data_IF_196956803785
#
_entry.id   IF_196956803785
#
_cell.length_a   1.000
_cell.length_b   1.000
_cell.length_c   1.000
_cell.angle_alpha   90.00
_cell.angle_beta   90.00
_cell.angle_gamma   90.00
#
_symmetry.space_group_name_H-M   'P 1'
#
loop_
_entity.id
_entity.type
_entity.pdbx_description
1 polymer ?
#
# COMPACT_ATOMS: atom_id res chain seq x y z
N UNK A 1 7.39 31.75 -17.66
CA UNK A 1 7.83 32.57 -18.53
C UNK A 1 8.05 31.76 -19.57
N UNK A 2 8.46 32.80 -21.18
CA UNK A 2 9.15 32.12 -22.05
C UNK A 2 10.53 32.12 -22.37
N UNK A 3 11.29 31.29 -22.36
CA UNK A 3 12.66 31.10 -22.10
C UNK A 3 13.18 32.56 -23.61
N UNK A 4 14.02 32.65 -22.76
CA UNK A 4 14.76 34.13 -23.06
C UNK A 4 16.28 34.73 -22.70
N UNK A 5 16.91 34.68 -23.71
CA UNK A 5 18.74 34.37 -22.98
C UNK A 5 18.35 35.97 -22.31
N UNK A 6 17.61 36.91 -22.57
CA UNK A 6 17.97 38.27 -22.19
C UNK A 6 17.71 38.24 -20.61
N UNK A 7 16.74 37.20 -20.60
CA UNK A 7 15.42 36.99 -18.94
C UNK A 7 16.79 35.55 -18.56
N UNK A 8 17.61 35.13 -18.54
CA UNK A 8 18.82 34.59 -17.97
C UNK A 8 17.75 33.23 -17.63
N UNK A 9 16.82 32.48 -18.42
CA UNK A 9 15.72 31.74 -17.46
C UNK A 9 15.66 30.54 -19.02
N UNK A 10 17.04 30.31 -19.85
CA UNK A 10 17.64 29.64 -21.03
C UNK A 10 17.91 28.00 -20.06
N UNK A 11 17.02 26.87 -20.22
CA UNK A 11 17.75 25.61 -19.81
C UNK A 11 18.39 24.70 -21.01
N UNK A 12 19.47 24.34 -21.16
CA UNK A 12 20.33 23.80 -21.97
C UNK A 12 19.77 22.66 -21.77
N UNK A 13 19.84 21.40 -22.85
CA UNK A 13 19.63 20.40 -22.83
C UNK A 13 20.45 19.38 -22.61
N UNK A 14 21.73 19.53 -22.89
CA UNK A 14 22.89 19.40 -22.96
C UNK A 14 22.98 19.06 -20.80
N UNK A 15 23.01 20.56 -20.60
CA UNK A 15 23.06 20.47 -19.05
C UNK A 15 22.14 20.12 -17.92
N UNK A 16 20.97 19.76 -18.62
CA UNK A 16 19.93 19.10 -18.06
C UNK A 16 20.04 17.75 -18.24
N UNK A 17 20.80 16.71 -19.61
CA UNK A 17 20.77 15.65 -19.26
C UNK A 17 22.02 14.97 -18.49
N UNK A 18 23.21 15.88 -18.41
CA UNK A 18 24.41 15.68 -17.46
C UNK A 18 23.43 15.28 -15.60
N UNK A 19 22.61 16.73 -15.74
CA UNK A 19 22.73 16.77 -14.35
C UNK A 19 21.17 15.49 -13.81
N UNK A 20 20.59 14.98 -14.76
CA UNK A 20 19.35 13.74 -14.71
C UNK A 20 19.18 13.17 -14.96
N UNK A 21 20.16 13.03 -16.49
CA UNK A 21 20.15 12.22 -17.24
C UNK A 21 19.23 12.24 -18.37
N UNK A 22 19.92 11.60 -19.96
CA UNK A 22 19.03 11.88 -20.63
C UNK A 22 17.32 11.21 -20.95
N UNK A 23 17.20 9.85 -20.29
CA UNK A 23 16.19 9.36 -20.38
C UNK A 23 14.95 10.23 -19.01
N UNK A 24 15.34 10.68 -18.23
CA UNK A 24 15.25 12.01 -17.52
C UNK A 24 14.14 13.11 -18.15
N UNK A 25 14.51 13.37 -19.33
CA UNK A 25 14.62 14.80 -19.71
C UNK A 25 13.28 14.26 -21.03
N UNK A 26 13.79 13.23 -21.54
CA UNK A 26 12.94 12.03 -22.83
C UNK A 26 11.55 11.92 -22.41
N UNK A 27 11.60 11.40 -20.95
CA UNK A 27 10.03 11.11 -20.53
C UNK A 27 9.58 12.33 -20.20
N UNK A 28 10.26 13.45 -19.33
CA UNK A 28 9.60 14.64 -19.03
C UNK A 28 8.69 15.27 -19.92
N UNK A 29 9.81 15.34 -21.50
CA UNK A 29 9.26 15.75 -23.16
C UNK A 29 8.19 14.94 -23.75
N UNK A 30 8.16 13.42 -23.45
CA UNK A 30 6.93 12.64 -24.22
C UNK A 30 5.78 12.81 -22.95
N UNK A 31 5.99 12.45 -22.08
CA UNK A 31 5.15 11.84 -20.72
C UNK A 31 4.20 13.04 -19.79
N UNK A 32 5.17 13.40 -19.38
CA UNK A 32 4.79 15.07 -18.43
C UNK A 32 4.50 16.26 -19.16
N UNK A 33 2.96 15.64 -19.99
CA UNK A 33 1.89 16.57 -19.98
C UNK A 33 2.07 16.63 -21.49
N UNK A 34 0.68 17.19 -22.02
CA UNK A 34 0.19 16.91 -23.85
C UNK A 34 1.47 18.16 -24.20
N UNK A 35 1.90 17.54 -25.65
CA UNK A 35 2.92 17.80 -26.53
C UNK A 35 2.28 19.26 -27.36
N UNK A 36 0.76 19.46 -26.83
CA UNK A 36 0.17 20.80 -27.63
C UNK A 36 -0.31 21.59 -26.80
N UNK A 37 0.14 21.56 -25.34
CA UNK A 37 0.40 23.20 -24.14
C UNK A 37 2.20 22.96 -24.22
N UNK A 38 1.58 24.36 -23.56
CA UNK A 38 2.79 24.91 -23.29
C UNK A 38 3.29 24.30 -21.57
N UNK A 39 4.26 23.58 -21.40
CA UNK A 39 5.05 23.31 -20.50
C UNK A 39 6.23 24.23 -19.25
N UNK A 40 5.77 23.54 -17.50
CA UNK A 40 7.14 24.95 -17.31
C UNK A 40 8.55 24.11 -17.57
N UNK A 41 9.25 23.85 -17.74
CA UNK A 41 10.98 22.89 -17.22
C UNK A 41 11.17 23.90 -16.23
N UNK A 42 11.95 23.03 -15.32
CA UNK A 42 12.52 23.26 -14.58
C UNK A 42 13.11 21.90 -13.93
N UNK A 43 14.65 22.35 -13.01
CA UNK A 43 15.17 20.97 -12.62
C UNK A 43 14.22 20.35 -11.87
N UNK A 44 13.37 21.16 -10.99
CA UNK A 44 12.67 20.07 -9.89
C UNK A 44 11.71 19.14 -10.59
N UNK A 45 10.68 19.73 -11.99
CA UNK A 45 10.18 18.80 -12.58
C UNK A 45 10.68 17.79 -13.11
N UNK A 46 11.56 17.87 -13.41
CA UNK A 46 12.80 16.58 -14.25
C UNK A 46 13.02 16.08 -13.13
N UNK A 47 13.37 16.03 -11.83
CA UNK A 47 13.93 15.55 -10.99
C UNK A 47 12.49 14.80 -10.08
N UNK A 48 11.70 15.15 -10.83
CA UNK A 48 10.29 14.50 -9.77
C UNK A 48 9.99 13.35 -10.87
N UNK A 49 10.63 13.08 -12.46
CA UNK A 49 10.11 11.97 -13.30
C UNK A 49 10.53 11.02 -13.05
N UNK A 50 12.31 11.55 -12.66
CA UNK A 50 13.01 10.23 -11.72
C UNK A 50 12.85 9.28 -10.97
N UNK A 51 12.37 10.53 -9.60
CA UNK A 51 12.05 10.42 -8.15
C UNK A 51 10.60 9.39 -8.27
N UNK A 52 9.69 9.39 -9.03
CA UNK A 52 8.47 9.20 -9.53
C UNK A 52 8.21 7.93 -10.49
N UNK A 53 9.33 7.45 -11.38
CA UNK A 53 8.86 6.31 -12.62
C UNK A 53 10.33 6.27 -12.19
N UNK A 54 11.26 6.83 -13.03
CA UNK A 54 12.67 6.00 -13.38
C UNK A 54 13.34 4.91 -12.30
N UNK A 55 13.02 5.64 -11.15
CA UNK A 55 13.83 4.81 -9.40
C UNK A 55 13.21 3.78 -8.87
N UNK A 56 11.96 4.30 -9.59
CA UNK A 56 10.80 2.79 -9.03
C UNK A 56 11.13 2.28 -10.41
N UNK A 57 11.22 2.13 -11.35
CA UNK A 57 11.16 1.03 -11.96
C UNK A 57 13.13 0.57 -11.83
N UNK A 58 13.92 1.17 -11.96
CA UNK A 58 15.37 0.28 -11.90
C UNK A 58 15.64 -0.28 -10.34
N UNK A 59 14.44 0.38 -9.34
CA UNK A 59 14.56 -0.53 -8.10
C UNK A 59 14.11 -1.45 -8.22
N UNK A 60 12.60 -1.85 -8.79
CA UNK A 60 11.91 -2.71 -8.95
C UNK A 60 12.66 -4.02 -9.90
N UNK A 61 13.47 -3.39 -11.00
CA UNK A 61 14.55 -4.39 -11.96
C UNK A 61 15.67 -4.80 -10.96
N UNK A 62 16.41 -3.95 -10.06
CA UNK A 62 17.44 -4.24 -9.00
C UNK A 62 16.91 -5.16 -8.31
N UNK A 63 15.33 -5.24 -7.76
CA UNK A 63 15.02 -6.08 -6.64
C UNK A 63 14.49 -7.65 -7.19
N UNK A 64 14.28 -7.43 -8.23
CA UNK A 64 14.34 -8.88 -8.86
C UNK A 64 15.92 -9.45 -9.13
N UNK A 65 16.38 -8.79 -9.79
CA UNK A 65 18.18 -9.12 -9.88
C UNK A 65 18.70 -9.38 -8.73
N UNK A 66 18.37 -9.09 -7.37
CA UNK A 66 19.11 -9.22 -6.28
C UNK A 66 18.49 -10.49 -5.87
N UNK A 67 17.18 -10.73 -5.77
CA UNK A 67 16.22 -12.47 -4.94
C UNK A 67 16.32 -13.25 -6.45
N UNK A 68 16.30 -12.86 -7.33
CA UNK A 68 16.40 -13.74 -8.54
C UNK A 68 18.06 -14.71 -7.84
N UNK A 69 19.64 -13.74 -8.09
CA UNK A 69 20.15 -14.11 -7.88
C UNK A 69 20.50 -15.60 -6.55
N UNK A 70 19.69 -14.66 -5.09
CA UNK A 70 19.64 -15.61 -4.07
C UNK A 70 19.00 -16.90 -4.45
N UNK A 71 17.73 -16.61 -4.74
CA UNK A 71 16.88 -17.82 -5.08
C UNK A 71 17.27 -18.75 -6.36
N UNK A 72 18.90 -18.35 -6.96
CA UNK A 72 19.56 -19.51 -8.07
C UNK A 72 18.08 -19.32 -8.88
N UNK A 73 17.42 -18.23 -9.30
CA UNK A 73 16.19 -18.51 -10.18
C UNK A 73 16.68 -18.19 -11.44
N UNK A 74 16.52 -19.74 -12.78
CA UNK A 74 16.23 -19.46 -13.95
C UNK A 74 15.08 -19.44 -14.58
N UNK A 75 14.87 -19.01 -15.43
CA UNK A 75 13.18 -18.23 -15.61
C UNK A 75 13.29 -19.61 -16.83
N UNK A 76 14.28 -19.90 -17.87
CA UNK A 76 13.86 -21.09 -18.64
C UNK A 76 13.95 -22.45 -18.21
N UNK A 77 14.26 -22.52 -17.32
CA UNK A 77 14.41 -23.50 -16.51
C UNK A 77 13.29 -24.13 -14.87
N UNK A 78 13.25 -22.97 -14.57
CA UNK A 78 12.36 -23.33 -13.26
C UNK A 78 10.96 -23.59 -13.72
N UNK A 79 10.39 -24.68 -12.24
CA UNK A 79 9.27 -24.90 -12.25
C UNK A 79 8.28 -24.37 -12.06
N UNK A 80 8.06 -23.08 -13.29
CA UNK A 80 6.71 -22.00 -13.06
C UNK A 80 5.05 -22.98 -13.15
N UNK A 81 4.20 -22.23 -11.56
CA UNK A 81 3.08 -22.83 -12.69
C UNK A 81 2.79 -21.87 -13.71
N UNK A 82 1.61 -22.21 -14.29
CA UNK A 82 0.69 -21.77 -15.05
C UNK A 82 -0.18 -20.09 -14.37
N UNK A 83 -0.31 -19.48 -14.98
CA UNK A 83 -0.79 -18.00 -14.12
C UNK A 83 -1.84 -18.27 -13.97
N UNK A 84 -2.76 -19.54 -14.03
CA UNK A 84 -4.04 -19.68 -13.54
C UNK A 84 -3.84 -20.07 -12.05
N UNK A 85 -2.68 -21.21 -11.84
CA UNK A 85 -2.79 -21.43 -10.65
C UNK A 85 -1.66 -20.69 -9.83
N UNK A 86 -1.25 -19.71 -10.00
CA UNK A 86 -0.35 -18.76 -9.16
C UNK A 86 -1.67 -18.04 -8.39
N UNK A 87 -0.89 -17.05 -7.60
CA UNK A 87 -1.78 -16.19 -6.35
C UNK A 87 -2.90 -15.39 -6.89
N UNK A 88 -3.48 -15.00 -6.28
CA UNK A 88 -4.84 -13.40 -7.09
C UNK A 88 -3.59 -12.44 -7.20
N UNK A 89 -2.74 -12.13 -6.46
CA UNK A 89 -2.02 -11.38 -6.94
C UNK A 89 -0.50 -11.18 -7.97
N UNK A 90 -0.71 -11.89 -8.25
CA UNK A 90 0.62 -12.92 -9.28
C UNK A 90 -0.45 -12.44 -10.58
N UNK A 91 -1.99 -13.29 -10.86
CA UNK A 91 -2.68 -13.15 -12.17
C UNK A 91 -3.05 -11.76 -12.24
N UNK A 92 -3.27 -10.76 -11.18
CA UNK A 92 -3.96 -9.41 -11.08
C UNK A 92 -2.70 -8.67 -12.07
N UNK A 93 -0.93 -9.08 -11.44
CA UNK A 93 -0.17 -8.34 -12.07
C UNK A 93 0.25 -8.33 -14.01
N UNK A 94 -0.20 -10.05 -13.64
CA UNK A 94 0.08 -10.15 -15.58
C UNK A 94 -1.24 -9.81 -16.37
N UNK A 95 -2.56 -9.71 -15.50
CA UNK A 95 -3.41 -9.11 -16.00
C UNK A 95 -3.18 -8.00 -16.30
N UNK A 96 -3.03 -6.74 -15.50
CA UNK A 96 -2.72 -5.24 -15.58
C UNK A 96 -1.85 -5.16 -16.75
N UNK A 97 -0.16 -6.23 -16.86
CA UNK A 97 0.49 -5.67 -17.56
C UNK A 97 0.19 -6.15 -19.43
N UNK A 98 -1.05 -6.88 -19.11
CA UNK A 98 -1.64 -7.36 -20.79
C UNK A 98 -2.18 -6.23 -20.91
N UNK A 99 -3.02 -5.68 -20.18
CA UNK A 99 -3.74 -4.78 -20.50
C UNK A 99 -2.82 -3.36 -20.28
N UNK A 100 -1.94 -3.03 -20.20
CA UNK A 100 -0.95 -2.02 -20.12
C UNK A 100 -0.24 -1.67 -21.72
N UNK A 101 -0.18 -3.26 -22.33
CA UNK A 101 0.12 -3.54 -23.55
C UNK A 101 -1.02 -3.05 -24.53
N UNK A 102 -1.81 -2.48 -24.64
CA UNK A 102 -2.94 -2.58 -24.92
C UNK A 102 -3.26 -1.17 -24.88
N UNK A 103 -3.03 -0.58 -23.80
CA UNK A 103 -3.35 0.61 -23.46
C UNK A 103 -2.41 1.51 -23.85
N UNK A 104 -0.99 0.88 -24.21
CA UNK A 104 0.41 1.70 -24.65
C UNK A 104 0.20 1.79 -25.95
N UNK A 105 -0.34 0.48 -27.07
CA UNK A 105 -0.58 0.64 -27.91
C UNK A 105 -1.50 1.28 -28.56
N UNK A 106 -3.05 1.55 -28.22
CA UNK A 106 -4.05 1.98 -28.39
C UNK A 106 -3.33 3.85 -27.99
N UNK A 107 -2.61 4.38 -27.56
CA UNK A 107 -2.61 5.44 -27.44
C UNK A 107 -1.10 5.84 -28.38
N UNK A 108 -0.17 5.14 -28.38
CA UNK A 108 0.96 5.29 -29.38
C UNK A 108 0.50 5.24 -31.12
N UNK A 109 -0.25 4.50 -31.75
CA UNK A 109 -1.21 4.49 -32.76
C UNK A 109 -2.00 6.11 -33.29
N UNK A 110 -2.29 6.72 -31.87
CA UNK A 110 -3.05 7.75 -31.66
C UNK A 110 -1.64 9.34 -31.60
N UNK A 111 -0.78 8.75 -31.74
CA UNK A 111 0.60 9.54 -31.49
C UNK A 111 0.47 10.18 -30.21
N UNK A 112 -0.16 9.90 -28.94
CA UNK A 112 -0.74 10.34 -27.53
C UNK A 112 0.65 9.41 -26.35
N UNK A 113 1.98 10.23 -26.51
CA UNK A 113 2.51 10.15 -25.72
C UNK A 113 2.45 10.07 -24.40
N UNK A 114 1.95 11.55 -24.27
CA UNK A 114 1.08 11.64 -23.04
C UNK A 114 0.55 10.35 -21.97
N UNK A 115 -0.67 10.08 -23.02
CA UNK A 115 -1.23 8.95 -22.17
C UNK A 115 -0.91 7.83 -21.88
N UNK A 116 0.06 7.12 -23.07
CA UNK A 116 1.34 6.04 -22.91
C UNK A 116 2.21 5.87 -21.79
N UNK A 117 2.65 7.47 -21.64
CA UNK A 117 3.43 7.76 -20.51
C UNK A 117 2.96 7.41 -19.29
N UNK A 118 1.58 7.92 -19.05
CA UNK A 118 0.97 7.71 -17.91
C UNK A 118 0.10 6.51 -17.50
N UNK A 119 -0.09 5.43 -18.01
CA UNK A 119 -0.40 4.54 -17.84
C UNK A 119 0.54 3.60 -17.72
N UNK A 120 1.80 3.97 -18.14
CA UNK A 120 3.36 3.17 -17.74
C UNK A 120 3.43 3.29 -16.81
N UNK A 121 3.76 4.87 -16.08
CA UNK A 121 3.94 5.31 -14.94
C UNK A 121 3.18 4.56 -13.58
N UNK A 122 1.85 4.68 -14.00
CA UNK A 122 0.56 3.93 -12.88
C UNK A 122 1.35 2.15 -12.77
N UNK A 123 1.59 1.73 -13.78
CA UNK A 123 1.86 0.44 -14.11
C UNK A 123 2.88 0.02 -13.22
N UNK A 124 3.88 0.66 -13.70
CA UNK A 124 5.68 1.09 -12.73
C UNK A 124 4.97 0.99 -11.26
N UNK A 125 4.52 1.97 -10.75
CA UNK A 125 3.85 2.30 -9.74
C UNK A 125 3.27 1.26 -9.07
N UNK A 126 2.01 0.39 -9.41
CA UNK A 126 1.13 -0.70 -9.46
C UNK A 126 2.05 -2.27 -8.81
N UNK A 127 3.22 -1.92 -10.04
CA UNK A 127 4.12 -3.53 -9.90
C UNK A 127 5.20 -3.07 -8.53
N UNK A 128 5.91 -2.12 -7.86
CA UNK A 128 6.72 -1.82 -7.38
C UNK A 128 5.74 -1.62 -5.72
N UNK A 129 4.66 -0.75 -5.41
CA UNK A 129 4.23 -0.24 -4.22
C UNK A 129 2.90 -0.89 -4.07
N UNK A 130 2.56 -1.69 -5.16
CA UNK A 130 1.48 -3.01 -4.61
C UNK A 130 2.35 -4.35 -4.89
N UNK A 131 2.24 -4.84 -5.93
CA UNK A 131 2.49 -6.29 -6.27
C UNK A 131 4.06 -6.85 -5.56
N UNK A 132 5.13 -6.18 -5.90
CA UNK A 132 6.64 -6.27 -5.32
C UNK A 132 6.42 -6.22 -3.10
N UNK A 133 5.49 -4.85 -2.68
CA UNK A 133 5.49 -4.59 -1.38
C UNK A 133 4.52 -6.06 -0.93
N UNK A 134 3.41 -6.37 -1.39
CA UNK A 134 2.50 -7.50 -0.61
C UNK A 134 3.13 -8.83 -1.09
N UNK A 135 4.10 -9.20 -1.66
CA UNK A 135 4.95 -10.48 -2.15
C UNK A 135 6.24 -10.35 -1.81
N UNK A 136 6.52 -9.50 -1.04
CA UNK A 136 7.75 -9.28 -0.56
C UNK A 136 8.49 -10.91 0.00
N UNK A 137 7.50 -11.08 1.13
CA UNK A 137 8.13 -12.43 1.80
C UNK A 137 7.90 -13.65 0.99
N UNK A 138 7.57 -13.82 -0.28
CA UNK A 138 7.49 -14.89 -1.47
C UNK A 138 8.91 -14.83 -2.07
N UNK A 139 9.27 -13.36 -2.43
CA UNK A 139 10.62 -13.15 -3.08
C UNK A 139 11.67 -13.62 -1.98
N UNK A 140 11.63 -13.84 -0.75
CA UNK A 140 12.44 -14.29 0.19
C UNK A 140 12.38 -15.40 0.11
N UNK A 141 11.44 -16.44 0.38
CA UNK A 141 11.24 -17.42 0.10
C UNK A 141 11.31 -17.94 -1.42
N UNK A 142 12.46 -17.34 -2.11
CA UNK A 142 12.14 -18.15 -3.50
C UNK A 142 11.40 -18.23 -4.34
N UNK A 143 9.88 -18.17 -4.11
CA UNK A 143 8.65 -18.66 -4.72
C UNK A 143 8.69 -17.99 -5.76
N UNK A 144 9.11 -19.17 -6.79
CA UNK A 144 9.20 -19.54 -8.61
C UNK A 144 8.05 -18.67 -9.25
N UNK A 145 6.54 -19.00 -8.66
CA UNK A 145 5.55 -18.10 -9.63
C UNK A 145 5.74 -16.72 -9.12
N UNK A 146 6.38 -16.31 -8.07
CA UNK A 146 5.90 -14.71 -7.52
C UNK A 146 7.48 -14.12 -8.37
N UNK A 147 8.56 -14.85 -8.94
CA UNK A 147 9.74 -14.50 -9.37
C UNK A 147 9.19 -14.74 -11.02
N UNK A 148 8.78 -15.19 -11.47
CA UNK A 148 7.92 -15.42 -13.22
C UNK A 148 7.57 -14.30 -13.28
N UNK A 149 6.26 -14.12 -12.02
CA UNK A 149 5.36 -13.01 -12.64
C UNK A 149 6.09 -11.75 -12.66
N UNK A 150 7.11 -11.47 -11.63
CA UNK A 150 7.95 -10.23 -12.00
C UNK A 150 8.33 -9.99 -13.45
N UNK A 151 9.56 -11.11 -13.37
CA UNK A 151 9.89 -11.17 -14.73
C UNK A 151 9.46 -11.44 -15.76
N UNK A 152 8.07 -11.86 -15.84
CA UNK A 152 7.37 -11.21 -16.72
C UNK A 152 6.82 -10.02 -17.20
N UNK A 153 6.02 -9.31 -16.53
CA UNK A 153 5.77 -7.80 -15.79
C UNK A 153 6.78 -7.17 -16.09
N UNK A 154 7.84 -7.00 -15.56
CA UNK A 154 8.97 -6.46 -16.05
C UNK A 154 9.72 -6.42 -17.40
N UNK A 155 9.66 -7.77 -18.12
CA UNK A 155 10.04 -7.88 -19.68
C UNK A 155 8.88 -6.83 -20.35
N UNK A 156 7.83 -7.15 -19.92
CA UNK A 156 6.89 -6.00 -20.67
C UNK A 156 6.63 -4.67 -20.85
N UNK A 157 6.98 -4.70 -19.06
CA UNK A 157 6.90 -2.52 -19.25
C UNK A 157 8.78 -2.05 -19.92
N UNK A 158 9.53 -2.98 -19.58
CA UNK A 158 10.72 -2.87 -20.00
C UNK A 158 10.67 -2.15 -21.44
N UNK A 159 10.17 -3.64 -22.31
CA UNK A 159 9.58 -3.07 -24.01
C UNK A 159 9.03 -2.08 -24.19
N UNK A 160 8.06 -1.77 -23.31
CA UNK A 160 7.33 -0.61 -23.75
C UNK A 160 7.94 1.16 -23.20
N UNK A 161 8.69 0.67 -22.69
CA UNK A 161 9.39 2.04 -22.02
C UNK A 161 10.31 2.28 -23.20
N UNK A 162 11.28 1.19 -23.55
CA UNK A 162 12.41 1.61 -24.70
C UNK A 162 12.24 2.74 -25.51
N UNK A 163 10.89 3.19 -26.06
CA UNK A 163 11.27 4.23 -26.93
C UNK A 163 11.28 5.49 -26.07
N UNK A 164 10.66 5.25 -24.94
CA UNK A 164 10.56 6.73 -23.84
C UNK A 164 12.01 6.74 -23.35
N UNK A 165 12.42 5.48 -22.68
CA UNK A 165 13.96 5.74 -22.30
C UNK A 165 15.07 4.69 -22.33
N UNK A 166 15.22 5.04 -23.47
CA UNK A 166 16.15 4.03 -23.99
C UNK A 166 17.87 3.34 -23.21
N UNK A 167 18.17 4.52 -22.72
CA UNK A 167 19.34 3.89 -21.75
C UNK A 167 19.12 3.05 -20.83
N UNK A 168 18.49 3.74 -19.83
CA UNK A 168 17.63 2.48 -18.54
C UNK A 168 17.30 1.69 -18.91
N UNK A 169 16.14 1.07 -19.75
CA UNK A 169 15.70 -0.04 -20.32
C UNK A 169 16.55 -0.65 -21.14
N UNK A 170 17.77 -0.56 -21.75
CA UNK A 170 18.93 -1.11 -22.39
C UNK A 170 19.46 -1.84 -21.27
N UNK A 171 19.71 -0.70 -20.12
CA UNK A 171 20.88 -1.57 -19.29
C UNK A 171 19.94 -2.30 -18.66
N UNK A 172 18.76 -2.38 -18.13
CA UNK A 172 17.80 -3.52 -17.52
C UNK A 172 18.04 -4.81 -18.65
N UNK A 173 17.39 -4.32 -19.98
CA UNK A 173 17.75 -5.69 -20.64
C UNK A 173 18.52 -6.50 -20.64
N UNK A 174 19.49 -5.72 -20.81
CA UNK A 174 21.35 -6.29 -21.04
C UNK A 174 21.52 -7.09 -19.68
N UNK A 175 21.09 -7.10 -18.10
CA UNK A 175 21.17 -7.61 -16.84
C UNK A 175 19.85 -8.98 -16.56
N UNK A 176 19.00 -8.43 -17.44
CA UNK A 176 18.02 -9.53 -16.79
C UNK A 176 17.64 -10.52 -18.35
N UNK A 177 17.46 -9.60 -19.01
CA UNK A 177 16.81 -10.45 -20.38
C UNK A 177 17.23 -10.89 -21.75
N UNK A 178 18.45 -10.61 -21.73
CA UNK A 178 19.46 -10.24 -23.28
C UNK A 178 19.49 -11.88 -22.89
N UNK A 179 19.24 -11.98 -24.54
CA UNK A 179 19.69 -13.74 -25.72
C UNK A 179 20.48 -13.72 -26.20
N UNK A 180 20.68 -14.84 -26.69
CA UNK A 180 21.96 -14.77 -28.04
C UNK A 180 20.99 -14.42 -29.06
N UNK A 181 19.87 -15.03 -29.36
CA UNK A 181 18.95 -13.83 -30.23
C UNK A 181 17.97 -12.53 -29.93
N UNK A 182 18.32 -12.34 -29.11
CA UNK A 182 17.90 -10.77 -28.50
C UNK A 182 18.79 -10.03 -27.39
N UNK A 183 20.27 -9.45 -28.07
CA UNK A 183 21.06 -8.92 -27.37
C UNK A 183 20.12 -7.66 -27.09
N UNK A 184 19.67 -6.77 -27.68
CA UNK A 184 19.54 -5.13 -27.08
C UNK A 184 17.87 -5.13 -27.00
N UNK A 185 17.20 -4.41 -26.47
CA UNK A 185 15.74 -4.25 -25.82
C UNK A 185 15.12 -3.29 -27.31
N UNK A 186 16.05 -3.05 -28.30
CA UNK A 186 15.99 -2.03 -29.37
C UNK A 186 15.71 -2.63 -30.50
N UNK A 187 16.10 -4.00 -30.59
CA UNK A 187 16.04 -5.48 -31.19
C UNK A 187 14.91 -6.67 -30.76
N UNK A 188 14.12 -5.74 -29.89
CA UNK A 188 13.02 -6.56 -29.81
C UNK A 188 12.07 -6.52 -30.65
N UNK A 189 11.23 -7.46 -30.62
CA UNK A 189 9.96 -7.45 -30.60
C UNK A 189 8.91 -6.75 -30.06
N UNK A 190 8.34 -6.04 -30.37
CA UNK A 190 7.03 -5.21 -30.00
C UNK A 190 6.12 -6.18 -29.21
N UNK A 191 5.99 -6.34 -27.60
CA UNK A 191 5.20 -7.37 -26.98
C UNK A 191 3.85 -7.38 -27.49
N UNK A 192 3.41 -8.38 -27.67
CA UNK A 192 1.94 -9.06 -27.72
C UNK A 192 0.97 -9.48 -26.61
N UNK A 193 -0.17 -8.78 -26.27
CA UNK A 193 -1.31 -9.11 -25.27
C UNK A 193 -1.53 -10.57 -25.23
N UNK A 194 -1.37 -10.85 -24.57
CA UNK A 194 -2.18 -12.25 -24.46
C UNK A 194 -3.87 -11.79 -23.50
N UNK A 195 -4.93 -11.63 -24.25
CA UNK A 195 -5.99 -10.81 -24.14
C UNK A 195 -6.76 -12.11 -23.02
N UNK A 196 -6.02 -13.20 -23.20
CA UNK A 196 -7.16 -14.21 -22.35
C UNK A 196 -6.29 -14.12 -20.65
N UNK A 197 -5.77 -13.83 -20.88
CA UNK A 197 -5.23 -13.01 -19.01
C UNK A 197 -5.88 -12.26 -18.53
N UNK A 198 -6.05 -11.42 -19.16
CA UNK A 198 -6.87 -10.00 -18.96
C UNK A 198 -8.40 -10.19 -18.43
N UNK A 199 -8.36 -10.26 -16.74
CA UNK A 199 -9.09 -10.34 -16.03
C UNK A 199 -9.92 -9.01 -15.13
N UNK A 200 -11.02 -8.56 -15.94
CA UNK A 200 -11.32 -6.56 -15.29
C UNK A 200 -12.03 -6.80 -13.63
N UNK A 201 -12.43 -7.99 -13.60
CA UNK A 201 -13.15 -8.19 -12.48
C UNK A 201 -12.17 -8.39 -11.25
N UNK A 202 -11.22 -9.24 -11.74
CA UNK A 202 -10.04 -9.08 -10.71
C UNK A 202 -8.86 -7.87 -10.45
N UNK A 203 -8.96 -6.79 -11.49
CA UNK A 203 -8.91 -5.73 -11.20
C UNK A 203 -9.45 -4.69 -10.53
N UNK A 204 -11.20 -5.06 -10.41
CA UNK A 204 -12.39 -4.20 -9.69
C UNK A 204 -11.77 -4.84 -7.90
N UNK A 205 -12.04 -6.43 -7.81
CA UNK A 205 -11.28 -6.27 -6.49
C UNK A 205 -10.18 -6.31 -5.99
N UNK A 206 -8.68 -5.72 -6.81
CA UNK A 206 -8.00 -5.22 -6.17
C UNK A 206 -7.71 -3.40 -6.20
N UNK A 207 -8.49 -3.18 -6.77
CA UNK A 207 -8.86 -1.80 -6.73
C UNK A 207 -10.18 -1.62 -5.26
N UNK A 208 -10.97 -2.57 -4.88
CA UNK A 208 -11.34 -2.55 -3.50
C UNK A 208 -10.51 -2.45 -2.60
N UNK A 209 -10.02 -3.91 -2.77
CA UNK A 209 -8.99 -4.08 -1.59
C UNK A 209 -7.95 -2.94 -0.95
N UNK A 210 -7.49 -2.24 -2.17
CA UNK A 210 -6.64 -0.78 -1.64
C UNK A 210 -7.19 -0.03 -1.22
N UNK A 211 -8.88 0.67 -1.22
CA UNK A 211 -9.91 1.39 -0.72
C UNK A 211 -9.93 0.66 1.17
N UNK A 212 -10.36 -0.49 0.96
CA UNK A 212 -10.53 -1.26 2.15
C UNK A 212 -9.55 -0.76 3.04
N UNK A 213 -8.26 -0.97 2.62
CA UNK A 213 -6.95 -0.87 2.98
C UNK A 213 -6.78 0.27 3.67
N UNK A 214 -7.07 1.43 2.86
CA UNK A 214 -6.73 2.85 3.17
C UNK A 214 -7.64 2.82 4.45
N UNK A 215 -9.28 2.95 4.19
CA UNK A 215 -10.70 3.10 4.84
C UNK A 215 -9.95 2.12 6.18
N UNK A 216 -9.38 1.34 6.58
CA UNK A 216 -9.29 0.54 7.88
C UNK A 216 -7.64 0.72 8.55
N UNK A 217 -6.84 1.23 8.12
CA UNK A 217 -5.75 2.09 8.33
C UNK A 217 -6.28 3.42 8.79
N UNK A 218 -7.01 4.34 8.29
CA UNK A 218 -7.95 5.41 8.19
C UNK A 218 -8.34 5.57 9.83
N UNK A 219 -8.89 4.37 10.03
CA UNK A 219 -9.94 4.01 11.32
C UNK A 219 -8.64 3.57 12.50
N UNK A 220 -7.90 2.81 11.86
CA UNK A 220 -6.81 2.70 13.25
C UNK A 220 -6.45 3.69 13.25
N UNK A 221 -5.40 4.59 13.17
CA UNK A 221 -5.04 6.07 12.96
C UNK A 221 -5.58 6.70 13.68
N UNK A 222 -7.25 6.74 13.97
CA UNK A 222 -8.10 7.38 14.70
C UNK A 222 -8.48 6.61 16.16
N UNK A 223 -7.68 5.73 16.37
CA UNK A 223 -8.08 5.19 17.40
C UNK A 223 -7.17 5.16 18.41
N UNK A 224 -6.23 5.63 17.63
CA UNK A 224 -4.55 5.48 18.46
C UNK A 224 -4.56 4.32 19.05
N UNK A 225 -4.68 3.12 18.16
CA UNK A 225 -4.21 1.70 18.46
C UNK A 225 -2.76 1.66 17.98
N UNK A 226 -1.97 1.24 18.43
CA UNK A 226 -0.38 0.92 17.87
C UNK A 226 -0.58 -0.36 16.43
N UNK A 227 -0.06 0.36 15.43
CA UNK A 227 0.03 -0.72 14.51
C UNK A 227 0.44 -1.94 14.01
N UNK A 228 1.15 -2.46 15.51
CA UNK A 228 1.84 -3.47 15.44
C UNK A 228 0.80 -4.64 16.71
N UNK A 229 -0.30 -3.69 16.70
CA UNK A 229 -0.98 -4.18 18.00
C UNK A 229 -2.18 -5.23 16.94
N UNK A 230 -2.28 -6.63 17.28
CA UNK A 230 -3.52 -7.19 16.23
C UNK A 230 -4.46 -6.71 17.01
N UNK A 231 -5.53 -6.67 15.91
CA UNK A 231 -6.95 -6.42 16.37
C UNK A 231 -7.91 -7.49 16.40
N UNK A 232 -8.93 -8.09 16.94
CA UNK A 232 -9.73 -9.40 16.80
C UNK A 232 -10.17 -9.55 15.15
N UNK A 233 -10.78 -8.15 14.90
CA UNK A 233 -11.51 -8.27 13.58
C UNK A 233 -12.09 -6.93 13.46
N UNK A 234 -11.83 -7.09 11.80
CA UNK A 234 -12.90 -5.72 10.90
C UNK A 234 -13.90 -6.44 10.76
N UNK A 235 -15.24 -5.63 10.51
CA UNK A 235 -16.04 -5.31 9.90
C UNK A 235 -16.30 -4.59 8.61
N UNK A 236 -17.29 -4.96 7.61
CA UNK A 236 -16.40 -4.33 6.03
C UNK A 236 -17.92 -4.71 5.62
N UNK A 237 -18.28 -3.34 5.44
CA UNK A 237 -19.66 -2.81 4.47
C UNK A 237 -18.89 -2.44 3.17
N UNK A 238 -18.50 -3.11 1.90
CA UNK A 238 -18.67 -2.57 0.76
C UNK A 238 -19.34 -3.60 -0.22
N UNK A 239 -19.56 -2.91 -1.21
CA UNK A 239 -20.64 -3.92 -3.29
C UNK A 239 -19.29 -4.52 -3.08
N UNK A 240 -19.20 -5.47 -3.75
CA UNK A 240 -18.35 -6.67 -3.57
C UNK A 240 -17.24 -7.33 -3.38
N UNK A 241 -17.50 -7.09 -1.85
CA UNK A 241 -16.84 -7.95 -1.02
C UNK A 241 -17.45 -9.00 -0.67
N UNK A 242 -18.58 -9.94 -1.47
CA UNK A 242 -18.84 -11.02 -1.35
C UNK A 242 -18.26 -11.62 -2.33
N UNK A 243 -17.76 -11.24 -3.34
CA UNK A 243 -17.11 -11.57 -4.94
C UNK A 243 -15.54 -11.94 -4.09
N UNK A 244 -15.08 -10.85 -3.52
CA UNK A 244 -13.48 -11.20 -3.33
C UNK A 244 -12.64 -12.59 -2.92
N UNK A 245 -12.16 -13.30 -3.78
CA UNK A 245 -11.45 -14.17 -3.48
C UNK A 245 -10.96 -14.32 -2.11
N UNK A 246 -10.79 -15.55 -1.36
CA UNK A 246 -9.98 -15.53 0.43
C UNK A 246 -8.49 -15.16 0.46
N UNK A 247 -7.60 -15.23 -0.56
CA UNK A 247 -6.39 -14.76 -0.09
C UNK A 247 -6.37 -13.01 -0.39
N UNK A 248 -7.36 -12.27 -1.26
CA UNK A 248 -7.53 -10.91 -1.15
C UNK A 248 -7.82 -10.46 -0.23
N UNK A 249 -8.73 -10.78 0.70
CA UNK A 249 -9.41 -11.02 2.01
C UNK A 249 -8.15 -11.14 2.90
N UNK A 250 -7.24 -11.70 2.97
CA UNK A 250 -5.99 -12.07 3.61
C UNK A 250 -5.19 -11.04 3.74
N UNK A 251 -4.96 -10.46 2.26
CA UNK A 251 -4.31 -8.98 2.19
C UNK A 251 -4.45 -7.76 2.66
N UNK A 252 -6.10 -7.67 3.08
CA UNK A 252 -6.92 -6.88 3.74
C UNK A 252 -6.25 -7.13 5.48
N UNK A 253 -6.91 -8.10 5.89
CA UNK A 253 -5.87 -8.30 7.08
C UNK A 253 -4.85 -7.94 7.52
N UNK A 254 -3.81 -8.76 6.56
CA UNK A 254 -2.76 -8.26 7.05
C UNK A 254 -2.06 -7.00 7.00
N UNK A 255 -2.71 -5.97 5.81
CA UNK A 255 -2.47 -4.71 6.08
C UNK A 255 -3.10 -3.92 6.77
N UNK A 256 -4.33 -4.05 7.55
CA UNK A 256 -4.42 -3.60 8.79
C UNK A 256 -4.51 -4.09 10.12
N UNK A 257 -3.69 -5.30 9.92
CA UNK A 257 -3.35 -5.84 10.92
C UNK A 257 -4.23 -6.47 11.80
N UNK A 258 -5.75 -6.98 11.75
CA UNK A 258 -6.90 -7.86 12.05
C UNK A 258 -6.44 -9.22 12.25
N UNK A 259 -7.52 -10.22 12.83
CA UNK A 259 -7.04 -11.41 12.81
C UNK A 259 -7.98 -12.20 11.56
N UNK A 260 -9.24 -11.48 11.91
CA UNK A 260 -10.24 -11.54 10.58
C UNK A 260 -10.99 -10.12 10.09
N UNK A 261 -11.66 -10.30 8.71
CA UNK A 261 -12.46 -9.49 8.47
C UNK A 261 -13.88 -10.40 7.59
N UNK A 262 -14.90 -9.52 8.16
CA UNK A 262 -15.90 -10.38 7.93
C UNK A 262 -17.17 -9.17 7.44
N UNK A 263 -18.06 -9.40 6.48
CA UNK A 263 -19.30 -8.63 6.09
C UNK A 263 -19.56 -8.00 7.27
N UNK A 264 -20.26 -6.57 6.97
CA UNK A 264 -20.99 -5.82 8.16
C UNK A 264 -22.15 -6.44 8.29
N UNK A 265 -23.26 -7.13 9.11
CA UNK A 265 -24.33 -7.61 9.17
C UNK A 265 -25.20 -6.52 9.66
N UNK A 266 -26.49 -6.32 9.35
CA UNK A 266 -27.45 -5.45 10.04
C UNK A 266 -27.42 -5.20 11.26
N UNK A 267 -27.32 -6.48 11.95
CA UNK A 267 -27.66 -6.47 13.14
C UNK A 267 -26.34 -5.45 13.94
N UNK A 268 -25.17 -5.02 13.08
CA UNK A 268 -24.02 -4.48 13.52
C UNK A 268 -24.27 -3.01 12.49
N UNK A 269 -25.12 -2.75 11.97
CA UNK A 269 -25.45 -1.04 11.80
C UNK A 269 -25.41 -0.11 12.84
N UNK A 270 -25.21 -0.44 14.34
CA UNK A 270 -24.92 0.33 15.61
C UNK A 270 -23.98 0.75 15.62
N UNK A 271 -22.88 0.63 15.07
CA UNK A 271 -21.31 0.81 14.84
C UNK A 271 -21.05 2.24 15.62
N UNK A 272 -21.64 3.26 14.65
CA UNK A 272 -21.84 4.23 15.12
C UNK A 272 -22.58 5.37 15.55
N UNK A 273 -22.64 6.39 16.78
CA UNK A 273 -23.52 6.92 16.98
C UNK A 273 -23.73 8.39 16.74
N UNK A 274 -24.74 8.77 15.71
CA UNK A 274 -24.74 9.88 14.54
C UNK A 274 -25.22 11.16 15.46
N UNK A 275 -24.48 11.80 15.38
CA UNK A 275 -25.04 12.71 15.73
C UNK A 275 -25.22 14.29 15.18
N UNK A 276 -26.49 14.63 14.91
CA UNK A 276 -26.60 16.06 14.11
C UNK A 276 -26.35 17.72 15.12
N UNK A 277 -25.96 18.13 13.70
CA UNK A 277 -25.76 20.01 14.66
C UNK A 277 -26.49 20.62 13.54
N UNK A 278 -26.85 21.83 13.91
CA UNK A 278 -27.81 22.88 12.86
C UNK A 278 -26.53 23.56 12.28
N UNK A 279 -26.43 23.58 11.54
CA UNK A 279 -25.55 24.88 10.56
C UNK A 279 -25.67 26.13 10.50
N UNK A 280 -25.58 26.88 11.47
CA UNK A 280 -26.11 28.51 11.91
C UNK A 280 -26.14 29.17 10.74
N UNK A 281 -25.35 29.03 10.24
CA UNK A 281 -24.78 29.90 8.80
C UNK A 281 -25.45 29.69 7.91
N UNK A 282 -25.94 28.29 7.44
CA UNK A 282 -26.63 28.15 5.87
C UNK A 282 -27.98 28.26 6.33
N UNK A 283 -28.35 27.64 7.77
CA UNK A 283 -30.21 28.01 7.96
C UNK A 283 -30.42 29.55 8.38
N UNK A 284 -29.53 30.64 8.55
CA UNK A 284 -29.54 31.68 8.65
C UNK A 284 -30.24 32.48 7.57
N UNK A 285 -29.40 32.00 6.38
CA UNK A 285 -29.53 32.58 5.14
C UNK A 285 -31.02 32.30 4.88
N UNK A 286 -31.45 30.61 4.79
CA UNK A 286 -32.60 30.41 4.46
C UNK A 286 -33.89 30.81 5.38
N UNK A 287 -33.31 30.69 6.69
CA UNK A 287 -34.62 30.53 7.40
C UNK A 287 -34.69 31.48 8.21
N UNK A 288 -33.47 32.60 8.59
CA UNK A 288 -33.70 33.98 9.51
C UNK A 288 -33.86 33.64 11.27
N UNK A 289 -34.75 35.00 11.17
CA UNK A 289 -35.62 34.42 12.63
C UNK A 289 -36.11 33.43 13.45
N UNK A 290 -36.71 32.24 12.03
CA UNK A 290 -36.22 31.25 12.28
C UNK A 290 -35.49 29.68 12.80
N UNK A 291 -34.66 30.77 12.53
CA UNK A 291 -33.06 29.64 12.90
C UNK A 291 -33.08 28.99 14.06
N UNK A 292 -33.30 29.92 15.00
CA UNK A 292 -33.15 28.98 16.93
C UNK A 292 -34.10 28.12 16.66
N UNK A 293 -35.23 27.80 16.36
CA UNK A 293 -36.41 27.33 16.38
C UNK A 293 -36.03 25.85 15.48
N UNK A 294 -35.61 26.25 14.32
CA UNK A 294 -35.29 24.86 13.11
C UNK A 294 -34.03 24.11 14.12
N UNK A 295 -33.28 25.08 14.12
CA UNK A 295 -31.72 24.23 15.01
C UNK A 295 -32.08 23.78 15.87
N UNK A 296 -33.27 23.90 17.15
CA UNK A 296 -34.06 22.79 18.14
C UNK A 296 -34.66 21.54 17.35
N UNK A 297 -35.31 21.65 16.93
CA UNK A 297 -35.69 20.70 15.70
C UNK A 297 -35.24 19.63 15.34
N UNK A 298 -33.40 20.12 14.96
CA UNK A 298 -32.84 19.38 14.28
C UNK A 298 -32.09 18.51 15.26
N UNK A 299 -32.21 18.98 16.30
CA UNK A 299 -31.30 18.63 17.84
C UNK A 299 -32.05 17.57 18.26
N UNK A 300 -33.07 17.62 18.57
CA UNK A 300 -34.71 16.90 19.14
C UNK A 300 -35.01 15.72 17.93
N UNK A 301 -34.67 16.05 16.41
CA UNK A 301 -35.28 15.30 15.98
C UNK A 301 -33.98 13.69 16.01
N UNK A 302 -34.50 12.41 15.72
CA UNK A 302 -33.59 11.02 15.92
C UNK A 302 -32.74 11.54 14.49
N UNK A 303 -31.05 11.39 15.21
CA UNK A 303 -30.46 11.85 14.15
C UNK A 303 -29.90 10.88 12.80
N UNK A 304 -30.38 9.21 13.17
CA UNK A 304 -29.96 8.21 12.10
C UNK A 304 -30.92 8.22 11.32
N UNK A 305 -32.08 8.58 11.44
CA UNK A 305 -33.25 8.77 10.18
C UNK A 305 -32.97 9.82 9.37
N UNK A 306 -32.76 10.88 10.15
CA UNK A 306 -32.35 12.21 9.86
C UNK A 306 -31.49 12.31 8.40
N UNK A 307 -30.38 11.86 8.91
CA UNK A 307 -29.21 11.34 8.04
C UNK A 307 -29.41 10.67 7.00
N UNK A 308 -29.87 9.58 7.36
CA UNK A 308 -29.67 9.19 6.26
C UNK A 308 -30.82 9.15 4.77
N UNK A 309 -32.48 10.12 5.26
CA UNK A 309 -32.83 10.74 4.60
C UNK A 309 -32.24 12.08 3.77
N UNK A 310 -31.46 12.47 4.30
CA UNK A 310 -30.45 13.54 3.82
C UNK A 310 -29.83 13.41 2.90
N UNK A 311 -29.23 11.94 2.79
CA UNK A 311 -28.17 11.16 2.24
C UNK A 311 -28.95 10.62 0.89
N UNK A 312 -30.36 9.82 1.06
CA UNK A 312 -30.97 9.26 -0.20
C UNK A 312 -31.50 10.25 -0.80
N UNK A 313 -32.44 11.11 0.30
CA UNK A 313 -33.05 11.91 -0.83
C UNK A 313 -33.02 13.19 -1.39
N UNK A 314 -31.95 13.88 -0.76
CA UNK A 314 -31.15 15.37 -0.79
C UNK A 314 -32.52 16.48 0.36
N UNK A 315 -33.30 15.60 0.87
CA UNK A 315 -33.63 16.69 1.73
C UNK A 315 -33.97 15.85 2.66
N UNK A 316 -34.19 16.56 4.04
CA UNK A 316 -35.46 15.72 5.23
C UNK A 316 -36.27 16.71 6.09
N UNK A 317 -37.51 16.37 6.68
CA UNK A 317 -38.30 17.30 7.22
C UNK A 317 -37.98 17.14 8.59
N UNK A 318 -38.16 18.22 9.20
CA UNK A 318 -38.05 18.44 10.83
C UNK A 318 -39.17 18.90 11.15
N UNK A 319 -39.48 18.35 12.45
CA UNK A 319 -40.73 19.20 12.87
C UNK A 319 -40.32 20.56 14.06
N UNK A 320 -40.69 22.05 13.36
CA UNK A 320 -40.25 22.86 14.38
C UNK A 320 -41.19 23.63 14.54
N UNK A 321 -41.69 23.41 16.20
CA UNK A 321 -43.27 23.48 16.36
C UNK A 321 -44.41 22.98 15.91
N UNK A 322 -44.89 23.51 14.91
CA UNK A 322 -46.17 23.17 14.60
C UNK A 322 -45.98 22.83 12.96
N UNK A 323 -44.81 23.48 12.05
CA UNK A 323 -44.71 23.62 10.93
C UNK A 323 -44.01 22.52 10.50
N UNK A 324 -44.23 21.54 9.63
CA UNK A 324 -43.45 20.64 8.79
C UNK A 324 -42.21 21.42 7.78
N UNK A 325 -40.62 21.44 8.38
CA UNK A 325 -39.48 22.44 7.31
C UNK A 325 -38.59 21.31 6.79
N UNK A 326 -38.41 21.34 5.30
CA UNK A 326 -37.65 20.82 4.91
C UNK A 326 -36.23 21.54 4.93
N UNK A 327 -35.21 20.23 5.61
CA UNK A 327 -33.93 21.00 5.26
C UNK A 327 -33.31 19.96 4.26
N UNK A 328 -31.99 20.57 4.12
CA UNK A 328 -30.82 20.28 2.91
C UNK A 328 -29.72 20.12 3.55
N UNK A 329 -29.24 19.07 2.91
CA UNK A 329 -27.83 18.48 3.19
C UNK A 329 -26.67 19.93 4.11
N UNK A 330 -26.77 20.95 3.19
CA UNK A 330 -25.66 21.70 3.42
C UNK A 330 -26.11 22.89 5.13
N UNK A 331 -27.42 22.11 5.47
CA UNK A 331 -28.33 23.25 6.96
C UNK A 331 -28.18 22.28 7.84
N UNK A 332 -27.26 21.66 7.65
CA UNK A 332 -26.98 20.15 8.97
C UNK A 332 -25.35 20.07 8.76
N UNK A 333 -24.72 19.36 9.94
CA UNK A 333 -23.38 19.32 9.96
C UNK A 333 -23.14 17.87 10.76
N UNK A 334 -23.31 16.76 10.58
CA UNK A 334 -23.62 15.51 10.92
C UNK A 334 -21.68 15.06 11.45
N UNK A 335 -22.08 14.36 12.28
CA UNK A 335 -21.23 13.56 12.96
C UNK A 335 -20.97 12.53 13.54
N UNK A 336 -20.42 11.35 13.10
CA UNK A 336 -20.35 9.99 13.48
C UNK A 336 -19.08 9.66 14.40
N UNK A 337 -19.49 9.32 15.54
CA UNK A 337 -18.87 9.32 16.40
C UNK A 337 -18.80 7.82 16.23
N UNK A 338 -17.61 6.57 16.19
CA UNK A 338 -17.63 5.68 16.43
C UNK A 338 -17.67 4.99 17.81
N UNK A 339 -19.01 3.94 18.38
CA UNK A 339 -19.18 3.23 19.72
C UNK A 339 -17.89 3.07 20.51
N UNK A 340 -18.37 3.45 21.59
CA UNK A 340 -16.99 2.99 22.76
C UNK A 340 -16.18 1.35 22.35
N UNK A 341 -15.57 1.00 21.78
CA UNK A 341 -14.35 0.20 21.54
C UNK A 341 -14.27 -0.12 20.17
N UNK A 342 -14.90 0.51 19.27
CA UNK A 342 -14.97 0.51 17.58
C UNK A 342 -13.92 1.84 17.38
N UNK A 343 -13.50 1.55 15.95
CA UNK A 343 -12.66 2.77 15.51
C UNK A 343 -13.43 2.35 14.13
N UNK A 344 -14.23 3.37 13.01
CA UNK A 344 -14.94 3.21 11.79
C UNK A 344 -14.33 4.34 10.83
N UNK A 345 -13.90 3.76 9.89
CA UNK A 345 -13.84 4.72 8.70
C UNK A 345 -14.84 4.66 7.45
N UNK A 346 -15.12 5.73 6.91
CA UNK A 346 -16.72 5.04 5.81
C UNK A 346 -16.02 6.43 4.93
N UNK A 347 -15.72 6.29 3.10
CA UNK A 347 -15.61 6.89 2.05
C UNK A 347 -16.70 6.05 1.00
N UNK A 348 -16.96 6.94 0.39
CA UNK A 348 -17.77 6.72 -1.02
C UNK A 348 -18.79 5.44 -0.62
N UNK A 349 -19.34 5.51 -0.01
CA UNK A 349 -20.40 3.98 0.83
C UNK A 349 -19.57 2.86 1.32
N UNK A 350 -18.25 2.99 1.13
CA UNK A 350 -17.38 1.77 1.42
C UNK A 350 -17.25 2.31 2.88
N UNK A 351 -17.27 1.54 3.50
CA UNK A 351 -17.13 0.97 5.59
C UNK A 351 -16.19 0.19 5.83
N UNK A 352 -15.08 0.63 7.03
CA UNK A 352 -14.52 -0.54 7.43
C UNK A 352 -14.57 -0.16 9.22
N UNK A 353 -14.48 -1.14 10.20
CA UNK A 353 -14.95 -1.06 11.60
C UNK A 353 -13.88 -1.51 11.97
N UNK A 354 -12.83 -1.46 12.74
CA UNK A 354 -11.88 -2.32 13.87
C UNK A 354 -12.40 -2.29 15.05
N UNK A 355 -12.54 -3.65 15.45
CA UNK A 355 -12.82 -3.95 17.08
C UNK A 355 -11.96 -3.57 17.92
N UNK A 356 -11.72 -2.65 18.84
CA UNK A 356 -10.58 -2.17 19.56
C UNK A 356 -10.30 -3.09 20.70
N UNK A 357 -11.38 -3.76 21.42
CA UNK A 357 -11.43 -4.43 22.05
C UNK A 357 -10.27 -5.69 22.37
N UNK A 358 -9.21 -5.71 23.31
CA UNK A 358 -7.98 -6.55 23.36
C UNK A 358 -8.31 -7.32 24.22
N UNK A 359 -8.08 -8.65 24.00
CA UNK A 359 -7.97 -9.61 24.82
C UNK A 359 -6.49 -10.26 25.14
N UNK A 360 -6.07 -11.14 26.08
CA UNK A 360 -4.75 -11.53 26.38
C UNK A 360 -3.85 -12.44 25.49
N UNK A 361 -4.76 -12.76 24.54
CA UNK A 361 -3.90 -13.25 23.18
C UNK A 361 -3.38 -12.26 22.55
N UNK A 362 -4.21 -10.97 21.99
CA UNK A 362 -4.42 -10.26 21.53
C UNK A 362 -2.65 -9.66 21.83
N UNK A 363 -2.64 -8.91 23.34
CA UNK A 363 -1.35 -8.72 24.02
C UNK A 363 -0.36 -9.18 23.48
N UNK A 364 -0.31 -10.77 24.12
CA UNK A 364 0.47 -11.12 24.03
C UNK A 364 1.32 -11.46 22.67
N UNK A 365 0.48 -11.66 21.93
CA UNK A 365 0.71 -11.02 20.50
C UNK A 365 1.69 -9.86 20.05
N UNK A 366 1.09 -8.85 20.47
CA UNK A 366 1.26 -7.52 20.16
C UNK A 366 2.50 -7.31 21.19
N UNK A 367 2.98 -7.98 21.88
CA UNK A 367 4.09 -7.88 22.80
C UNK A 367 5.33 -8.60 22.13
N UNK A 368 5.50 -9.61 21.68
CA UNK A 368 6.15 -10.31 20.88
C UNK A 368 6.30 -9.23 19.49
N UNK A 369 5.77 -8.96 18.81
CA UNK A 369 5.81 -8.23 17.33
C UNK A 369 6.48 -6.71 17.80
N UNK A 370 6.17 -6.42 19.02
CA UNK A 370 7.28 -5.08 19.44
C UNK A 370 8.79 -6.19 20.11
N UNK A 371 8.90 -6.62 20.48
CA UNK A 371 9.94 -7.40 20.60
C UNK A 371 10.78 -7.55 19.30
N UNK A 372 10.21 -8.42 18.33
CA UNK A 372 10.99 -8.86 17.36
C UNK A 372 11.34 -7.43 16.04
N UNK A 373 10.80 -6.17 16.75
CA UNK A 373 11.06 -4.88 15.60
C UNK A 373 12.31 -4.53 16.69
N UNK A 374 12.17 -4.66 17.79
CA UNK A 374 13.54 -3.99 18.77
C UNK A 374 14.91 -4.95 18.55
N UNK A 375 14.50 -6.35 18.44
CA UNK A 375 15.97 -7.19 18.19
C UNK A 375 16.48 -7.02 16.41
N UNK A 376 15.36 -6.71 15.66
CA UNK A 376 15.96 -6.58 14.37
C UNK A 376 16.41 -4.92 13.90
N UNK A 377 15.93 -3.65 14.91
CA UNK A 377 16.55 -2.61 15.03
C UNK A 377 17.98 -2.84 15.88
N UNK A 378 17.92 -3.33 16.96
CA UNK A 378 19.32 -3.97 17.72
C UNK A 378 20.28 -4.60 16.37
N UNK A 379 19.94 -5.72 15.43
CA UNK A 379 20.63 -6.03 14.15
C UNK A 379 21.41 -5.29 13.76
N UNK A 380 20.51 -4.20 13.38
CA UNK A 380 20.86 -3.04 12.22
C UNK A 380 21.83 -2.06 12.70
N UNK A 381 21.77 -2.00 13.91
CA UNK A 381 22.99 -1.43 14.71
C UNK A 381 24.44 -1.43 14.94
N UNK A 382 23.95 -2.94 14.88
CA UNK A 382 25.62 -4.25 15.36
C UNK A 382 25.92 -4.10 14.35
N UNK A 383 25.43 -3.65 12.96
CA UNK A 383 25.65 -3.29 11.44
C UNK A 383 25.74 -4.96 10.71
N UNK A 384 24.85 -6.00 11.52
CA UNK A 384 24.26 -7.21 10.73
C UNK A 384 23.61 -7.26 9.27
N UNK A 385 24.06 -7.85 8.65
CA UNK A 385 23.19 -8.42 7.33
C UNK A 385 22.01 -9.10 7.56
N UNK A 386 20.88 -8.34 6.84
CA UNK A 386 19.97 -9.06 6.39
C UNK A 386 19.65 -10.76 7.09
N UNK A 387 20.73 -10.82 6.00
CA UNK A 387 21.10 -12.74 6.17
C UNK A 387 21.54 -13.50 7.54
N UNK A 388 22.34 -12.54 8.01
CA UNK A 388 22.88 -12.83 9.32
C UNK A 388 22.31 -14.04 10.53
N UNK A 389 22.19 -14.65 10.90
CA UNK A 389 21.90 -15.92 12.01
C UNK A 389 22.24 -15.43 13.57
N UNK A 390 21.16 -15.40 14.44
CA UNK A 390 21.69 -14.92 15.75
C UNK A 390 21.10 -15.80 16.56
N UNK A 391 21.81 -15.79 18.21
CA UNK A 391 21.35 -15.84 19.36
C UNK A 391 21.15 -15.33 19.74
N UNK A 392 19.63 -15.80 20.49
CA UNK A 392 18.99 -14.30 21.16
C UNK A 392 18.99 -14.55 22.69
N UNK A 393 19.36 -14.50 23.85
CA UNK A 393 18.78 -14.91 25.34
C UNK A 393 18.40 -13.08 25.70
N UNK A 394 17.18 -13.76 26.47
CA UNK A 394 16.42 -12.65 26.99
C UNK A 394 15.97 -12.51 28.36
N UNK A 395 15.90 -11.73 28.82
CA UNK A 395 14.90 -11.79 30.41
C UNK A 395 14.33 -10.73 30.51
N UNK A 396 12.61 -11.15 31.26
CA UNK A 396 11.50 -10.15 31.17
C UNK A 396 10.51 -10.69 32.40
N UNK A 397 9.78 -10.38 32.98
CA UNK A 397 8.89 -10.49 33.97
C UNK A 397 7.48 -10.37 33.65
N UNK A 398 6.50 -10.76 34.02
CA UNK A 398 5.46 -10.55 33.82
C UNK A 398 4.69 -10.76 31.89
N UNK A 399 3.86 -10.06 31.71
CA UNK A 399 2.95 -10.35 30.92
C UNK A 399 3.92 -10.45 29.49
N UNK A 400 5.34 -9.83 29.46
CA UNK A 400 6.53 -9.30 28.43
C UNK A 400 7.16 -11.45 28.52
N UNK A 401 7.56 -11.68 29.71
CA UNK A 401 7.71 -13.09 29.96
C UNK A 401 6.99 -14.44 29.41
N UNK A 402 5.62 -14.02 29.60
CA UNK A 402 4.49 -15.07 29.12
C UNK A 402 4.24 -15.18 28.02
N UNK A 403 4.29 -13.44 27.04
CA UNK A 403 4.30 -13.39 25.33
C UNK A 403 5.72 -13.96 24.71
N UNK A 404 6.82 -13.62 25.36
CA UNK A 404 8.21 -14.58 24.53
C UNK A 404 8.29 -15.71 24.57
N UNK A 405 7.61 -16.52 25.96
CA UNK A 405 7.47 -18.08 26.03
C UNK A 405 6.55 -18.53 25.09
N UNK A 406 5.25 -18.16 24.61
CA UNK A 406 4.39 -18.55 23.90
C UNK A 406 4.81 -18.49 22.99
N UNK A 407 5.06 -17.32 21.97
CA UNK A 407 5.68 -16.92 20.67
C UNK A 407 6.85 -16.99 20.45
N UNK A 408 7.75 -17.51 21.14
CA UNK A 408 9.37 -18.06 20.80
C UNK A 408 9.63 -18.44 19.54
N UNK A 409 9.07 -19.31 18.85
CA UNK A 409 9.26 -19.99 17.39
C UNK A 409 8.70 -18.72 16.36
N UNK A 410 7.59 -18.02 16.51
CA UNK A 410 7.63 -16.90 15.72
C UNK A 410 8.79 -16.09 16.04
N UNK A 411 9.06 -15.46 17.06
CA UNK A 411 10.00 -14.24 17.12
C UNK A 411 11.25 -14.92 16.69
N UNK A 412 11.99 -16.16 16.87
CA UNK A 412 12.82 -16.94 16.35
C UNK A 412 13.34 -17.04 14.91
N UNK A 413 12.13 -17.30 14.04
CA UNK A 413 11.90 -17.32 12.85
C UNK A 413 11.98 -16.02 12.06
N UNK A 414 11.16 -15.03 12.68
CA UNK A 414 11.10 -13.46 12.53
C UNK A 414 12.71 -12.26 12.64
N UNK A 415 13.48 -13.18 13.20
CA UNK A 415 14.92 -12.61 13.46
C UNK A 415 15.84 -13.50 13.27
N UNK A 416 15.84 -14.52 12.86
CA UNK A 416 16.51 -15.42 11.74
C UNK A 416 17.13 -16.11 13.53
N UNK A 417 16.86 -16.54 14.45
CA UNK A 417 17.00 -16.87 15.22
C UNK A 417 17.61 -18.25 15.28
N UNK A 418 19.01 -18.28 15.85
CA UNK A 418 19.34 -20.35 15.91
C UNK A 418 18.85 -20.86 17.24
N UNK A 419 19.19 -19.40 18.23
CA UNK A 419 18.17 -19.95 19.60
C UNK A 419 17.52 -18.82 20.29
N UNK A 420 16.84 -18.96 20.99
CA UNK A 420 16.06 -17.52 21.50
C UNK A 420 15.95 -18.42 23.07
N UNK A 421 16.41 -18.26 23.90
CA UNK A 421 16.60 -18.97 25.20
C UNK A 421 16.26 -17.78 26.30
N UNK A 422 15.53 -17.84 27.29
CA UNK A 422 15.43 -17.35 28.64
C UNK A 422 16.47 -17.49 29.50
N UNK A 423 17.65 -16.15 29.64
CA UNK A 423 18.46 -16.35 30.61
C UNK A 423 18.67 -15.36 31.69
N UNK A 424 19.39 -15.13 32.62
CA UNK A 424 19.61 -13.89 33.23
C UNK A 424 20.53 -13.03 32.40
N UNK A 425 20.48 -12.03 31.92
CA UNK A 425 20.90 -11.22 30.87
C UNK A 425 21.98 -10.29 31.77
N UNK A 426 23.12 -10.56 32.10
CA UNK A 426 24.23 -9.46 32.78
C UNK A 426 25.51 -8.92 31.89
N UNK A 427 25.47 -7.65 32.13
CA UNK A 427 26.42 -7.01 30.87
C UNK A 427 27.98 -7.41 30.23
N UNK A 428 28.03 -9.21 31.25
CA UNK A 428 29.04 -9.39 31.11
C UNK A 428 30.06 -9.98 29.76
N UNK A 429 31.13 -9.54 29.88
CA UNK A 429 31.93 -9.82 28.17
C UNK A 429 31.75 -8.76 27.42
N UNK A 430 31.42 -7.49 27.18
CA UNK A 430 31.73 -6.66 26.56
C UNK A 430 30.18 -6.11 25.33
N UNK A 431 29.65 -7.73 25.36
CA UNK A 431 28.36 -7.04 24.36
C UNK A 431 27.44 -6.42 24.73
N UNK A 432 26.77 -5.57 23.97
CA UNK A 432 25.58 -4.57 24.19
C UNK A 432 24.44 -5.19 24.89
N UNK A 433 23.77 -4.64 26.07
CA UNK A 433 22.26 -5.60 26.24
C UNK A 433 21.31 -4.56 26.09
N UNK A 434 20.56 -4.95 25.08
CA UNK A 434 19.29 -4.24 24.60
C UNK A 434 18.12 -4.02 25.66
N UNK A 435 17.55 -2.83 25.63
CA UNK A 435 16.37 -2.97 26.07
C UNK A 435 15.25 -3.57 25.34
N UNK A 436 13.98 -4.32 25.91
CA UNK A 436 12.69 -4.82 25.00
C UNK A 436 11.69 -4.52 25.86
N UNK A 437 10.40 -5.04 25.26
CA UNK A 437 9.13 -4.82 25.33
C UNK A 437 8.79 -3.26 26.23
N UNK A 438 9.63 -2.10 25.96
CA UNK A 438 9.28 -0.40 26.60
C UNK A 438 9.91 -0.62 27.42
N UNK A 439 10.88 -1.73 27.71
CA UNK A 439 12.11 -1.18 28.80
C UNK A 439 11.40 -2.53 30.22
N UNK A 440 10.38 -3.43 29.97
CA UNK A 440 10.25 -4.58 30.85
C UNK A 440 11.23 -5.92 30.49
N UNK A 441 11.89 -5.69 29.71
CA UNK A 441 13.05 -7.03 29.59
C UNK A 441 13.88 -6.28 29.05
N UNK A 442 15.28 -7.10 29.33
CA UNK A 442 16.63 -7.34 28.36
C UNK A 442 16.66 -8.46 27.26
N UNK A 443 17.31 -8.20 26.08
CA UNK A 443 18.06 -8.89 25.15
C UNK A 443 19.49 -9.11 24.93
N UNK A 444 20.43 -10.27 25.18
CA UNK A 444 21.61 -10.37 24.09
C UNK A 444 21.38 -10.60 22.91
N UNK A 445 22.12 -9.92 21.75
CA UNK A 445 21.76 -11.01 20.87
C UNK A 445 23.39 -10.91 20.27
N UNK A 446 23.75 -12.37 19.90
CA UNK A 446 24.73 -12.34 19.03
C UNK A 446 25.10 -13.17 18.20
N UNK A 447 26.14 -12.90 16.66
CA UNK A 447 25.82 -13.75 15.82
C UNK A 447 26.10 -15.30 16.06
N UNK A 448 25.00 -15.98 15.29
CA UNK A 448 25.42 -17.58 15.41
C UNK A 448 27.34 -17.69 14.90
N UNK A 449 28.04 -18.66 15.70
CA UNK A 449 28.73 -19.08 14.50
C UNK A 449 28.75 -19.91 13.56
N UNK A 450 29.49 -19.88 12.38
CA UNK A 450 29.19 -20.68 11.19
C UNK A 450 29.39 -22.03 11.78
N UNK A 451 27.53 -22.80 11.55
CA UNK A 451 28.42 -24.62 12.05
C UNK A 451 29.01 -25.18 10.81
N UNK A 452 30.05 -25.55 11.26
CA UNK A 452 31.47 -25.66 10.32
C UNK A 452 30.60 -27.14 9.49
#
# INVERSE_FOLDING_TARGET
RKMSKHLGNVLEPIGLMDRHGADAVRWFMLAAGSAWQSRRVSDDTINEVVRKTLLTYWNTASFLSLYGRIAEFDYENADIPPVELRSSLDRWAISRANELIVEVEAALDQFDTQRAGRVISRFVDDLSNWYVRRSRRRFWDGDPAALATLHESLQIVTLLMAPFTPFITERVWTDLFASEETESVHLAAWPKADTSTINSDLHTHVDLVRRLVELGRAARASSKMKTRQPLRRALVAADGWNELPADLVDEITEEINVMTAVALDVSDSDLVEVSVKANFRELGKRFGKRTPDIAAAIVEADAEPLVKALRENGSATVIAGCDAVIIEPGDVVSTETPRQGWAVATDAGETVALDLTLDDELRAIGLARDVIREIQEARKNLGFEVTDRIEVQWQADGDLATALRKHASEVSNEVLATSFQEADVTADGGEPVHQIGAGAGRALITRSEPQS
#
